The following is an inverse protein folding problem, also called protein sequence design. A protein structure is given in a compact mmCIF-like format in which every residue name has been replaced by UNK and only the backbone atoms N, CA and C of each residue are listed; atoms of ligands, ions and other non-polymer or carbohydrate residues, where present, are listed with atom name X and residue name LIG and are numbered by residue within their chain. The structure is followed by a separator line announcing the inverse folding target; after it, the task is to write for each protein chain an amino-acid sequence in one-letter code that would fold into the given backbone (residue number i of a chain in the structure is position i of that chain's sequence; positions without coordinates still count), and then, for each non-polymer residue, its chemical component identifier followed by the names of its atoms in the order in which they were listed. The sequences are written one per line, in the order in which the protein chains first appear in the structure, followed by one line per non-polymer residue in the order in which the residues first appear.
data_IF_151431711585
#
_entry.id   IF_151431711585
#
_cell.length_a   1.000
_cell.length_b   1.000
_cell.length_c   1.000
_cell.angle_alpha   90.00
_cell.angle_beta   90.00
_cell.angle_gamma   90.00
#
_symmetry.space_group_name_H-M   'P 1'
#
loop_
_entity.id
_entity.type
_entity.pdbx_description
1 polymer ?
#
# COMPACT_ATOMS: atom_id res chain seq x y z
N UNK A 1 -17.01 11.80 22.05
CA UNK A 1 -17.02 10.39 21.87
C UNK A 1 -17.47 10.08 20.36
N UNK A 2 -15.98 9.63 19.43
CA UNK A 2 -16.53 9.66 18.48
C UNK A 2 -17.74 8.27 17.85
N UNK A 3 -18.67 8.57 17.49
CA UNK A 3 -20.02 7.54 16.74
C UNK A 3 -19.13 6.75 15.69
N UNK A 4 -19.04 5.30 16.17
CA UNK A 4 -18.86 4.03 15.52
C UNK A 4 -20.21 4.07 14.76
N UNK A 5 -19.81 3.29 13.46
CA UNK A 5 -21.35 2.70 12.74
C UNK A 5 -20.93 1.12 12.65
N UNK A 6 -21.67 0.92 12.63
CA UNK A 6 -22.20 -0.97 12.39
C UNK A 6 -22.77 -1.41 11.55
N UNK A 7 -22.54 -2.18 10.93
CA UNK A 7 -22.86 -2.42 8.83
C UNK A 7 -24.44 -3.32 9.18
N UNK A 8 -25.55 -2.38 9.25
CA UNK A 8 -27.08 -2.81 9.11
C UNK A 8 -27.11 -4.31 8.90
N UNK A 9 -26.24 -5.13 7.97
CA UNK A 9 -26.16 -5.94 7.21
C UNK A 9 -24.99 -7.35 7.43
N UNK A 10 -24.60 -7.15 8.89
CA UNK A 10 -23.36 -7.07 9.09
C UNK A 10 -23.38 -9.11 9.21
N UNK A 11 -24.17 -9.74 10.42
CA UNK A 11 -25.06 -10.60 10.22
C UNK A 11 -25.21 -11.42 8.75
N UNK A 12 -25.18 -10.51 8.01
CA UNK A 12 -26.07 -11.46 6.80
C UNK A 12 -24.89 -11.21 5.57
N UNK A 13 -23.47 -10.98 5.70
CA UNK A 13 -22.40 -11.48 5.38
C UNK A 13 -21.98 -13.07 5.53
N UNK A 14 -21.29 -13.13 4.21
CA UNK A 14 -21.61 -14.94 4.37
C UNK A 14 -20.26 -15.19 5.00
N UNK A 15 -19.13 -14.22 5.54
CA UNK A 15 -18.17 -15.01 6.50
C UNK A 15 -18.30 -14.65 7.71
N UNK A 16 -19.21 -13.75 8.37
CA UNK A 16 -19.80 -13.58 9.44
C UNK A 16 -20.99 -15.03 10.06
N UNK A 17 -21.96 -15.31 8.83
CA UNK A 17 -22.72 -16.43 9.53
C UNK A 17 -21.59 -17.82 9.38
N UNK A 18 -20.84 -17.45 8.71
CA UNK A 18 -19.65 -18.85 8.66
C UNK A 18 -18.97 -19.24 9.95
N UNK A 19 -18.69 -18.23 10.67
CA UNK A 19 -17.90 -18.14 12.32
C UNK A 19 -18.53 -18.79 13.39
N UNK A 20 -18.09 -19.29 14.47
CA UNK A 20 -18.63 -19.58 15.14
C UNK A 20 -18.89 -18.56 16.16
N UNK A 21 -20.73 -19.06 17.21
CA UNK A 21 -21.00 -17.67 17.76
C UNK A 21 -20.05 -16.71 18.53
N UNK A 22 -19.17 -17.23 19.32
CA UNK A 22 -18.10 -16.84 20.32
C UNK A 22 -17.08 -15.62 18.73
N UNK A 23 -16.62 -16.09 17.64
CA UNK A 23 -16.07 -15.89 17.03
C UNK A 23 -16.63 -14.24 15.83
N UNK A 24 -18.03 -14.26 16.05
CA UNK A 24 -19.30 -13.31 15.47
C UNK A 24 -19.32 -12.34 16.46
N UNK A 25 -19.33 -12.68 18.13
CA UNK A 25 -19.02 -11.50 19.08
C UNK A 25 -17.66 -10.70 19.11
N UNK A 26 -16.91 -11.91 19.21
CA UNK A 26 -15.46 -10.95 19.13
C UNK A 26 -15.24 -10.40 17.87
N UNK A 27 -15.80 -11.06 16.50
CA UNK A 27 -15.38 -9.52 15.46
C UNK A 27 -16.29 -8.12 15.79
N UNK A 28 -17.27 -8.25 16.62
CA UNK A 28 -18.15 -7.02 16.68
C UNK A 28 -17.60 -5.98 17.51
N UNK A 29 -16.55 -7.00 18.60
CA UNK A 29 -15.80 -6.07 19.94
C UNK A 29 -14.69 -5.34 19.10
N UNK A 30 -13.79 -6.03 18.34
CA UNK A 30 -12.98 -5.51 17.80
C UNK A 30 -13.37 -4.46 16.72
N UNK A 31 -14.40 -4.29 16.11
CA UNK A 31 -14.99 -3.01 15.31
C UNK A 31 -14.98 -1.66 16.55
N UNK A 32 -15.26 -2.41 17.33
CA UNK A 32 -16.06 -1.35 18.71
C UNK A 32 -14.36 -0.85 19.50
N UNK A 33 -13.23 -1.13 19.53
CA UNK A 33 -12.03 -1.40 20.63
C UNK A 33 -11.30 -1.11 19.16
N UNK A 34 -10.95 -1.47 18.25
CA UNK A 34 -10.18 -0.52 17.77
C UNK A 34 -9.74 0.84 17.20
N UNK A 35 -8.44 1.60 17.28
CA UNK A 35 -8.34 2.94 17.21
C UNK A 35 -9.45 3.43 15.67
N UNK A 36 -9.42 5.00 15.63
CA UNK A 36 -9.77 5.55 14.21
C UNK A 36 -9.04 5.12 12.95
N UNK A 37 -7.61 4.10 13.00
CA UNK A 37 -7.48 3.90 11.90
C UNK A 37 -8.10 2.01 11.65
N UNK A 38 -8.48 1.96 12.47
CA UNK A 38 -8.62 0.24 12.25
C UNK A 38 -7.75 -0.79 13.20
N UNK A 39 -6.82 -0.02 14.05
CA UNK A 39 -5.48 -0.85 14.70
C UNK A 39 -6.33 -1.04 16.26
N UNK A 40 -5.83 -2.49 16.27
CA UNK A 40 -5.82 -3.10 17.59
C UNK A 40 -4.99 -3.46 18.21
N UNK A 41 -4.56 -3.18 19.45
CA UNK A 41 -3.70 -3.87 20.10
C UNK A 41 -4.12 -4.97 20.59
N UNK A 42 -3.55 -6.38 20.06
CA UNK A 42 -4.02 -7.86 20.30
C UNK A 42 -3.72 -7.72 22.05
N UNK A 43 -4.77 -7.88 22.83
CA UNK A 43 -5.45 -8.42 24.19
C UNK A 43 -6.63 -9.27 24.12
N UNK A 44 -5.98 -10.53 23.77
CA UNK A 44 -7.37 -12.03 23.88
C UNK A 44 -7.72 -12.05 25.39
N UNK A 45 -6.99 -11.94 26.34
CA UNK A 45 -7.60 -11.86 27.63
C UNK A 45 -8.83 -10.94 27.87
N UNK A 46 -8.49 -9.38 27.33
CA UNK A 46 -9.49 -9.00 27.83
C UNK A 46 -10.55 -9.08 26.81
N UNK A 47 -10.13 -9.40 25.70
CA UNK A 47 -11.41 -9.52 24.75
C UNK A 47 -11.98 -11.04 25.64
N UNK A 48 -11.38 -11.75 25.83
CA UNK A 48 -12.41 -12.51 26.28
C UNK A 48 -12.94 -12.50 27.45
N UNK A 49 -12.91 -11.89 28.49
CA UNK A 49 -13.69 -10.99 29.42
C UNK A 49 -14.73 -10.68 29.16
N UNK A 50 -14.75 -10.15 27.85
CA UNK A 50 -15.64 -9.08 27.27
C UNK A 50 -17.06 -10.03 26.67
N UNK A 51 -16.48 -11.15 26.13
CA UNK A 51 -17.42 -11.56 25.31
C UNK A 51 -17.66 -13.27 25.98
N UNK A 52 -17.38 -13.40 26.92
CA UNK A 52 -17.22 -14.31 27.77
C UNK A 52 -16.98 -16.09 27.55
N UNK A 53 -15.85 -15.66 26.81
CA UNK A 53 -15.00 -17.06 25.81
C UNK A 53 -13.66 -16.60 25.83
N UNK A 54 -13.03 -18.12 26.51
CA UNK A 54 -11.49 -17.95 25.86
C UNK A 54 -11.33 -17.72 24.49
N UNK A 55 -9.36 -17.23 24.06
CA UNK A 55 -9.94 -17.25 22.56
C UNK A 55 -8.21 -17.27 22.68
N UNK A 56 -7.81 -18.73 21.54
CA UNK A 56 -6.33 -18.96 21.47
C UNK A 56 -5.86 -17.93 19.99
N UNK A 57 -4.23 -17.53 19.92
CA UNK A 57 -3.95 -16.93 18.86
C UNK A 57 -3.96 -17.16 17.08
N UNK A 58 -3.78 -18.74 17.76
CA UNK A 58 -3.64 -19.73 15.83
C UNK A 58 -5.01 -19.63 15.89
N UNK A 59 -6.27 -19.97 16.42
CA UNK A 59 -7.34 -20.47 16.08
C UNK A 59 -8.27 -18.77 15.59
N UNK A 60 -7.53 -17.34 16.39
CA UNK A 60 -7.68 -16.28 16.35
C UNK A 60 -7.80 -15.66 14.55
N UNK A 61 -6.09 -16.31 14.58
CA UNK A 61 -5.66 -15.71 13.27
C UNK A 61 -5.98 -16.81 11.64
N UNK A 62 -6.56 -18.11 12.20
CA UNK A 62 -7.47 -18.62 11.60
C UNK A 62 -8.67 -18.31 10.94
N UNK A 63 -9.73 -18.06 11.96
CA UNK A 63 -10.93 -17.47 12.30
C UNK A 63 -11.11 -15.88 11.21
N UNK A 64 -10.13 -14.77 11.49
CA UNK A 64 -10.12 -13.54 10.52
C UNK A 64 -8.88 -13.16 9.73
N UNK A 65 -8.31 -15.33 9.06
CA UNK A 65 -7.41 -14.95 7.75
C UNK A 65 -7.90 -14.35 6.72
N UNK A 66 -7.16 -13.20 5.94
CA UNK A 66 -7.02 -12.26 5.26
C UNK A 66 -8.40 -11.00 5.24
N UNK A 67 -9.11 -11.26 6.94
CA UNK A 67 -9.58 -9.97 6.99
C UNK A 67 -9.32 -9.39 8.21
N UNK A 68 -8.00 -9.68 8.21
CA UNK A 68 -7.20 -8.97 9.56
C UNK A 68 -5.77 -9.02 9.49
N UNK A 69 -5.00 -8.09 9.36
CA UNK A 69 -3.47 -8.19 8.92
C UNK A 69 -2.81 -8.03 10.43
N UNK A 70 -1.80 -8.71 10.69
CA UNK A 70 -1.31 -9.04 12.30
C UNK A 70 -0.09 -8.20 11.71
N UNK A 71 0.73 -7.75 12.55
CA UNK A 71 1.65 -6.68 12.83
C UNK A 71 2.34 -6.57 13.63
N UNK A 72 3.94 -6.08 13.70
CA UNK A 72 4.15 -5.70 15.31
C UNK A 72 4.84 -7.16 16.03
N UNK A 73 5.09 -8.40 15.36
CA UNK A 73 5.40 -9.47 15.89
C UNK A 73 3.84 -9.98 16.56
N UNK A 74 2.64 -10.09 16.05
CA UNK A 74 1.44 -10.16 16.60
C UNK A 74 1.00 -9.15 17.68
N UNK A 75 1.58 -8.14 18.03
CA UNK A 75 0.86 -7.55 19.29
C UNK A 75 -0.62 -6.47 18.79
N UNK A 76 -0.01 -6.39 17.32
CA UNK A 76 -1.29 -5.14 16.71
C UNK A 76 -1.85 -6.16 15.41
N UNK A 77 -3.14 -5.76 15.61
CA UNK A 77 -3.79 -5.82 14.37
C UNK A 77 -4.81 -4.99 13.77
N UNK A 78 -4.62 -5.22 12.25
CA UNK A 78 -4.91 -4.33 11.36
C UNK A 78 -6.28 -4.71 10.79
N UNK A 79 -7.47 -4.27 10.89
CA UNK A 79 -8.47 -4.00 10.19
C UNK A 79 -9.31 -3.50 8.64
N UNK A 80 -8.50 -3.78 7.72
CA UNK A 80 -8.53 -2.71 6.63
C UNK A 80 -10.62 -2.47 6.50
N UNK A 81 -11.11 -3.96 6.72
CA UNK A 81 -13.09 -3.37 6.56
C UNK A 81 -13.72 -2.38 7.34
N UNK A 82 -12.88 -1.57 8.26
CA UNK A 82 -13.48 -1.00 9.16
C UNK A 82 -12.95 0.53 8.41
N UNK A 83 -11.71 0.77 7.86
CA UNK A 83 -11.53 1.79 6.89
C UNK A 83 -12.07 2.31 6.24
N UNK A 84 -12.90 0.82 4.69
CA UNK A 84 -13.35 0.84 3.85
C UNK A 84 -14.86 1.49 4.00
N UNK A 85 -15.61 0.25 5.12
CA UNK A 85 -16.62 1.26 5.99
C UNK A 85 -16.53 2.67 6.53
N UNK A 86 -16.30 2.91 7.10
CA UNK A 86 -15.75 4.20 7.97
C UNK A 86 -16.04 5.39 6.95
N UNK A 87 -14.83 5.19 6.06
CA UNK A 87 -14.40 5.97 5.28
C UNK A 87 -15.01 5.95 3.69
N UNK A 88 -14.70 5.11 3.17
CA UNK A 88 -15.54 4.33 1.96
C UNK A 88 -13.57 4.34 0.82
N UNK A 89 -12.66 3.86 1.91
CA UNK A 89 -11.53 3.46 1.32
C UNK A 89 -10.58 4.70 1.51
N UNK A 90 -9.29 4.09 0.64
CA UNK A 90 -8.47 5.05 0.84
C UNK A 90 -8.35 6.15 0.11
N UNK A 91 -9.20 6.30 -1.02
CA UNK A 91 -9.55 7.09 -1.95
C UNK A 91 -10.37 8.77 -1.75
N UNK A 92 -10.87 8.39 -0.55
CA UNK A 92 -12.38 9.11 0.32
C UNK A 92 -11.45 9.36 1.41
N UNK A 93 -10.33 9.43 2.05
CA UNK A 93 -9.37 9.83 3.28
C UNK A 93 -9.05 11.13 2.36
N UNK A 94 -9.41 12.27 3.22
CA UNK A 94 -8.77 13.61 2.85
C UNK A 94 -8.20 14.25 4.02
N UNK A 95 -6.87 14.50 3.59
CA UNK A 95 -5.62 14.57 4.42
C UNK A 95 -5.95 16.33 5.39
N UNK A 96 -6.73 16.83 4.52
CA UNK A 96 -6.84 18.41 5.16
C UNK A 96 -8.39 18.64 6.39
N UNK A 97 -8.93 17.29 6.45
CA UNK A 97 -9.70 16.95 7.56
C UNK A 97 -8.40 15.98 8.60
N UNK A 98 -9.01 17.20 9.59
CA UNK A 98 -7.97 16.64 10.87
C UNK A 98 -8.42 15.65 11.45
N UNK A 99 -9.73 14.62 11.10
CA UNK A 99 -9.86 13.54 11.80
C UNK A 99 -9.10 12.26 10.54
N UNK A 100 -9.39 12.89 9.57
CA UNK A 100 -8.52 11.79 8.60
C UNK A 100 -7.39 12.03 8.33
N UNK A 101 -6.60 13.52 8.97
CA UNK A 101 -5.05 13.34 8.98
C UNK A 101 -4.53 12.49 9.82
N UNK A 102 -4.87 12.25 11.41
CA UNK A 102 -4.64 11.25 12.14
C UNK A 102 -4.77 9.86 12.21
N UNK A 103 -5.55 9.10 11.03
CA UNK A 103 -5.88 7.96 10.51
C UNK A 103 -4.38 7.99 9.06
N UNK A 104 -4.67 8.85 8.23
CA UNK A 104 -3.19 8.87 6.98
C UNK A 104 -1.73 8.50 7.81
N UNK A 105 -1.77 9.25 9.45
CA UNK A 105 -0.33 9.31 9.92
C UNK A 105 0.12 7.81 10.50
N UNK A 106 -1.36 7.44 11.26
CA UNK A 106 -1.24 6.01 11.75
C UNK A 106 -0.97 4.59 10.54
N UNK A 107 -1.61 5.16 9.53
CA UNK A 107 -1.34 4.34 8.30
C UNK A 107 0.06 4.36 7.59
N UNK A 108 0.51 5.28 7.19
CA UNK A 108 1.65 5.67 7.11
C UNK A 108 3.09 5.09 7.63
N UNK A 109 2.78 5.47 9.15
CA UNK A 109 3.62 4.84 10.20
C UNK A 109 3.64 3.37 10.63
N UNK A 110 2.79 2.79 10.13
CA UNK A 110 2.78 1.15 10.04
C UNK A 110 2.69 0.76 8.84
N UNK A 111 2.66 1.16 7.31
CA UNK A 111 3.00 0.56 6.30
C UNK A 111 1.67 -0.12 5.66
N UNK A 112 0.23 0.50 6.46
CA UNK A 112 -0.73 -0.30 5.83
C UNK A 112 -1.64 0.12 4.95
N UNK A 113 -1.08 1.46 4.56
CA UNK A 113 -1.23 1.97 3.29
C UNK A 113 -1.44 0.87 2.27
N UNK A 114 -0.48 -0.08 1.94
CA UNK A 114 -0.34 -0.80 0.74
C UNK A 114 -1.36 -2.15 1.35
N UNK A 115 -1.32 -2.74 2.48
CA UNK A 115 -2.68 -3.85 3.07
C UNK A 115 -4.11 -3.35 2.76
N UNK A 116 -4.49 -1.65 2.74
CA UNK A 116 -5.73 -1.49 2.06
C UNK A 116 -5.85 -1.49 1.11
N UNK A 117 -5.09 -1.32 -0.03
CA UNK A 117 -5.06 -1.25 -1.45
C UNK A 117 -4.75 -2.60 -2.33
N UNK A 118 -4.20 -3.87 -1.79
CA UNK A 118 -3.60 -5.02 -2.25
C UNK A 118 -4.30 -5.89 -1.44
N UNK A 119 -5.21 -5.80 -0.65
CA UNK A 119 -5.79 -6.76 0.37
C UNK A 119 -4.71 -7.46 1.52
N UNK A 120 -5.04 -8.25 2.23
CA UNK A 120 -4.59 -9.36 2.98
C UNK A 120 -3.64 -10.49 2.33
N UNK A 121 -2.63 -10.26 1.28
CA UNK A 121 -2.02 -11.31 0.81
C UNK A 121 -1.48 -11.97 1.75
N UNK A 122 -1.34 -12.92 2.93
CA UNK A 122 -0.30 -13.85 3.61
C UNK A 122 0.89 -13.29 3.35
N UNK A 123 1.93 -13.47 4.19
CA UNK A 123 3.07 -11.96 4.17
C UNK A 123 4.11 -12.64 3.99
N UNK A 124 4.80 -11.53 3.65
CA UNK A 124 6.59 -11.68 3.98
C UNK A 124 7.41 -11.19 5.89
N UNK A 125 6.79 -12.75 5.99
CA UNK A 125 7.96 -12.67 7.31
C UNK A 125 8.44 -11.52 7.74
N UNK A 126 8.54 -11.02 9.03
CA UNK A 126 9.45 -9.82 9.41
C UNK A 126 11.24 -10.49 9.84
N UNK A 127 11.99 -9.96 9.89
CA UNK A 127 13.39 -10.10 8.96
C UNK A 127 13.71 -11.71 10.32
N UNK A 128 14.28 -12.80 9.87
CA UNK A 128 14.65 -13.65 10.20
C UNK A 128 15.87 -14.15 10.50
N UNK A 129 15.91 -14.02 11.90
CA UNK A 129 17.11 -15.12 12.57
C UNK A 129 16.43 -16.39 13.42
N UNK A 130 17.11 -17.76 13.20
CA UNK A 130 17.78 -18.21 12.35
C UNK A 130 17.46 -19.66 12.45
N UNK A 131 17.75 -20.83 11.29
CA UNK A 131 18.13 -22.23 10.94
C UNK A 131 17.18 -22.98 12.06
N UNK A 132 16.36 -24.17 11.33
CA UNK A 132 15.87 -25.45 11.57
C UNK A 132 15.06 -25.57 10.39
N UNK A 133 15.59 -26.41 9.75
CA UNK A 133 14.94 -27.73 8.83
C UNK A 133 14.20 -28.54 9.41
N UNK A 134 13.30 -30.04 8.58
CA UNK A 134 13.08 -30.44 7.63
C UNK A 134 11.74 -30.85 6.91
N UNK A 135 11.26 -30.61 6.06
CA UNK A 135 10.54 -31.38 4.85
C UNK A 135 9.51 -32.06 5.13
N UNK A 136 8.17 -31.94 4.00
CA UNK A 136 7.10 -33.02 4.11
C UNK A 136 6.08 -32.46 2.76
N UNK A 137 6.08 -32.95 1.76
CA UNK A 137 5.33 -33.03 0.28
C UNK A 137 3.90 -33.30 0.64
N UNK A 138 2.69 -32.59 -0.37
CA UNK A 138 2.77 -32.02 -1.91
C UNK A 138 1.27 -32.33 -1.94
N UNK A 139 1.04 -31.92 -3.28
CA UNK A 139 0.19 -32.05 -4.48
C UNK A 139 -1.28 -31.67 -4.57
N UNK A 140 -1.12 -30.49 -5.45
CA UNK A 140 -2.06 -30.36 -6.42
C UNK A 140 -3.57 -29.04 -6.81
N UNK A 141 -3.58 -28.17 -6.79
CA UNK A 141 -4.55 -27.37 -8.05
C UNK A 141 -5.96 -27.67 -7.89
N UNK A 142 -6.77 -26.13 -7.89
CA UNK A 142 -7.44 -25.96 -9.30
C UNK A 142 -6.99 -24.25 -9.43
N UNK A 143 -6.75 -23.95 -10.72
CA UNK A 143 -6.50 -22.62 -11.44
C UNK A 143 -7.66 -21.94 -11.58
N UNK A 144 -7.80 -21.04 -10.51
CA UNK A 144 -9.20 -19.54 -10.98
C UNK A 144 -8.27 -18.58 -11.90
N UNK A 145 -8.43 -17.99 -13.21
CA UNK A 145 -7.45 -16.71 -13.52
C UNK A 145 -8.19 -15.54 -12.72
N UNK A 146 -6.70 -15.43 -12.22
CA UNK A 146 -7.33 -13.68 -11.07
C UNK A 146 -6.34 -12.67 -12.46
N UNK A 147 -6.95 -11.77 -12.29
CA UNK A 147 -5.71 -10.65 -12.98
C UNK A 147 -4.22 -10.52 -12.37
N UNK A 148 -3.29 -10.30 -14.03
CA UNK A 148 -1.84 -10.27 -13.27
C UNK A 148 -1.26 -9.13 -12.78
N UNK A 149 -1.29 -9.46 -11.41
CA UNK A 149 -0.65 -8.83 -10.58
C UNK A 149 1.10 -8.74 -11.20
N UNK A 150 1.11 -6.95 -11.69
CA UNK A 150 2.67 -6.95 -11.88
C UNK A 150 3.43 -7.73 -11.00
N UNK A 151 4.03 -8.67 -11.45
CA UNK A 151 5.52 -9.20 -10.87
C UNK A 151 6.56 -8.39 -11.46
N UNK A 152 7.05 -7.69 -10.34
CA UNK A 152 8.45 -7.74 -10.89
C UNK A 152 9.69 -8.92 -11.78
N UNK A 153 10.23 -8.46 -12.38
CA UNK A 153 10.76 -9.78 -12.89
C UNK A 153 12.24 -9.88 -12.49
N UNK A 154 12.90 -11.14 -12.51
CA UNK A 154 14.30 -11.51 -12.15
C UNK A 154 15.09 -11.01 -12.68
N UNK A 155 16.04 -10.86 -12.47
CA UNK A 155 17.32 -10.37 -12.93
C UNK A 155 17.59 -11.64 -14.48
N UNK A 156 17.43 -12.91 -13.65
CA UNK A 156 17.50 -14.04 -15.03
C UNK A 156 16.21 -13.80 -15.77
N UNK A 157 15.23 -13.85 -15.29
CA UNK A 157 13.46 -13.55 -16.57
C UNK A 157 14.06 -12.46 -17.09
N UNK A 158 14.45 -11.56 -17.42
CA UNK A 158 14.91 -10.12 -17.93
C UNK A 158 15.98 -10.62 -18.91
N UNK A 159 17.08 -11.17 -18.18
CA UNK A 159 18.04 -11.77 -19.15
C UNK A 159 17.69 -12.88 -20.15
N UNK A 160 17.49 -13.83 -19.56
CA UNK A 160 16.59 -14.62 -20.31
C UNK A 160 15.51 -13.99 -21.95
N UNK A 161 14.87 -13.26 -21.36
CA UNK A 161 13.78 -12.57 -22.46
C UNK A 161 14.74 -11.86 -23.55
N UNK A 162 16.00 -10.89 -23.08
CA UNK A 162 16.75 -10.06 -23.67
C UNK A 162 17.37 -11.12 -24.77
N UNK A 163 18.16 -12.08 -24.37
CA UNK A 163 19.05 -13.35 -24.86
C UNK A 163 17.90 -13.86 -26.28
N UNK A 164 16.63 -13.92 -25.46
CA UNK A 164 15.65 -14.49 -26.52
C UNK A 164 15.20 -14.05 -27.50
N UNK A 165 15.02 -12.50 -27.50
CA UNK A 165 14.70 -11.67 -28.43
C UNK A 165 16.44 -11.28 -29.07
N UNK A 166 17.22 -11.65 -28.94
CA UNK A 166 18.47 -10.94 -29.27
C UNK A 166 19.06 -9.40 -29.48
N UNK A 167 18.63 -8.95 -28.61
CA UNK A 167 18.51 -7.20 -28.17
C UNK A 167 19.62 -7.08 -27.23
N UNK A 168 20.49 -5.73 -27.49
CA UNK A 168 21.43 -5.32 -26.90
C UNK A 168 21.51 -4.41 -25.39
N UNK A 169 20.00 -4.83 -24.79
CA UNK A 169 19.79 -4.20 -23.15
C UNK A 169 20.64 -5.45 -22.32
N UNK A 170 21.17 -4.40 -21.18
CA UNK A 170 21.72 -4.88 -20.33
C UNK A 170 20.80 -5.05 -19.52
N UNK A 171 20.67 -6.41 -18.69
CA UNK A 171 19.68 -6.42 -17.84
C UNK A 171 19.73 -6.00 -16.43
N UNK A 172 21.01 -6.37 -16.53
CA UNK A 172 21.09 -5.55 -14.96
C UNK A 172 20.82 -4.00 -15.21
N UNK A 173 21.42 -3.30 -15.81
CA UNK A 173 21.07 -1.94 -15.78
C UNK A 173 19.66 -1.37 -16.33
N UNK A 174 18.51 -2.33 -17.14
CA UNK A 174 18.02 -2.29 -16.86
C UNK A 174 16.86 -2.42 -15.45
N UNK A 175 17.34 -3.68 -14.72
CA UNK A 175 16.27 -3.86 -13.63
C UNK A 175 16.51 -2.60 -12.87
N UNK A 176 18.21 -2.07 -12.14
CA UNK A 176 17.85 -0.98 -11.56
C UNK A 176 17.64 0.22 -11.51
N UNK A 177 17.45 0.69 -12.98
CA UNK A 177 16.07 1.59 -13.38
C UNK A 177 15.10 2.01 -13.14
N UNK A 178 14.43 0.64 -13.02
CA UNK A 178 12.96 0.67 -12.08
C UNK A 178 12.86 -0.09 -11.31
N UNK A 179 14.38 -0.55 -10.71
CA UNK A 179 13.52 -0.66 -8.86
C UNK A 179 14.09 0.61 -8.62
N UNK A 180 15.00 1.80 -8.68
CA UNK A 180 14.91 2.75 -8.36
C UNK A 180 13.86 4.00 -8.26
N UNK A 181 13.47 3.75 -9.52
CA UNK A 181 12.38 4.44 -10.15
C UNK A 181 10.50 4.08 -9.17
N UNK A 182 10.76 2.94 -8.68
CA UNK A 182 9.32 2.14 -7.96
C UNK A 182 8.82 1.45 -9.00
N UNK A 183 9.21 1.11 -10.56
CA UNK A 183 8.43 0.63 -11.03
C UNK A 183 7.83 1.36 -12.20
N UNK A 184 7.66 2.78 -12.40
CA UNK A 184 7.13 3.64 -12.83
C UNK A 184 7.75 3.75 -14.44
N UNK A 185 6.64 3.47 -15.22
CA UNK A 185 6.56 4.44 -16.84
C UNK A 185 6.35 5.50 -17.05
N UNK A 186 6.74 6.66 -17.00
CA UNK A 186 6.23 7.75 -17.05
C UNK A 186 5.27 8.00 -15.05
N UNK A 187 4.46 8.77 -15.30
CA UNK A 187 3.37 9.28 -14.59
C UNK A 187 3.00 7.12 -13.71
N UNK A 188 2.63 6.15 -14.46
CA UNK A 188 1.99 5.77 -13.93
C UNK A 188 2.59 4.40 -13.85
N UNK A 189 2.33 3.79 -12.68
CA UNK A 189 3.02 2.25 -12.59
C UNK A 189 2.76 1.12 -13.63
N UNK A 190 4.22 0.41 -13.69
CA UNK A 190 4.54 -0.41 -14.59
C UNK A 190 3.71 -1.71 -14.52
N UNK A 191 2.80 -2.47 -16.01
CA UNK A 191 2.10 -2.85 -16.07
C UNK A 191 2.46 -4.72 -16.41
N UNK A 192 3.19 -4.12 -17.54
CA UNK A 192 3.84 -5.39 -18.66
C UNK A 192 5.73 -4.60 -18.75
N UNK A 193 6.42 -5.29 -17.92
CA UNK A 193 7.92 -5.82 -17.87
C UNK A 193 8.37 -5.59 -19.28
N UNK A 194 7.71 -6.54 -20.11
CA UNK A 194 8.46 -7.32 -21.32
C UNK A 194 8.07 -5.99 -22.27
N UNK A 195 7.31 -5.89 -22.03
CA UNK A 195 6.63 -4.31 -23.02
C UNK A 195 7.77 -3.09 -22.79
N UNK A 196 7.85 -2.83 -21.77
CA UNK A 196 8.73 -1.39 -20.98
C UNK A 196 10.62 -2.07 -21.73
N UNK A 197 10.88 -3.21 -21.22
CA UNK A 197 11.99 -3.83 -22.24
C UNK A 197 12.05 -3.54 -23.97
N UNK A 198 10.69 -3.84 -24.58
CA UNK A 198 10.80 -3.27 -25.87
C UNK A 198 10.79 -1.76 -25.92
N UNK A 199 10.43 -0.94 -24.96
CA UNK A 199 10.49 0.73 -25.03
C UNK A 199 11.47 0.93 -24.69
N UNK A 200 12.50 0.55 -24.02
CA UNK A 200 14.09 1.09 -23.67
C UNK A 200 14.67 0.36 -24.55
N UNK A 201 14.70 -0.33 -24.91
CA UNK A 201 15.30 -0.40 -26.32
C UNK A 201 15.30 0.17 -27.41
N UNK A 202 14.50 1.10 -28.06
CA UNK A 202 13.93 1.73 -29.01
C UNK A 202 14.39 3.13 -28.10
N UNK A 203 14.70 3.07 -27.59
CA UNK A 203 15.28 4.66 -26.30
C UNK A 203 16.82 4.36 -27.05
N UNK A 204 17.33 3.36 -26.48
CA UNK A 204 18.99 3.18 -26.75
C UNK A 204 19.47 3.13 -28.07
N UNK A 205 18.68 2.68 -28.87
CA UNK A 205 18.70 2.81 -30.47
C UNK A 205 18.84 3.80 -30.88
N UNK A 206 17.56 4.89 -30.64
CA UNK A 206 17.39 6.19 -30.68
C UNK A 206 18.93 7.24 -30.15
N UNK A 207 19.46 6.74 -29.11
CA UNK A 207 20.12 7.95 -28.04
C UNK A 207 21.31 7.73 -28.83
N UNK A 208 21.84 7.23 -30.07
CA UNK A 208 23.12 7.09 -30.86
C UNK A 208 22.82 8.16 -31.70
N UNK A 209 21.72 9.05 -31.87
CA UNK A 209 21.93 10.04 -32.94
C UNK A 209 20.63 11.12 -32.21
N UNK A 210 21.32 12.15 -31.62
CA UNK A 210 20.74 13.51 -31.02
C UNK A 210 20.22 14.02 -29.84
N UNK A 211 20.28 15.03 -29.51
CA UNK A 211 19.60 15.33 -27.81
C UNK A 211 18.25 15.49 -27.92
N UNK A 212 17.75 15.05 -26.36
CA UNK A 212 16.30 15.60 -26.18
C UNK A 212 16.15 16.84 -26.81
N UNK A 213 14.88 17.27 -27.31
CA UNK A 213 14.32 18.56 -26.94
C UNK A 213 13.25 18.59 -26.28
N UNK A 214 13.38 19.11 -25.00
CA UNK A 214 12.81 19.82 -23.96
C UNK A 214 11.47 20.40 -24.33
N UNK A 215 10.31 20.08 -23.88
CA UNK A 215 8.92 20.34 -24.65
C UNK A 215 8.95 21.81 -23.57
N UNK A 216 9.41 22.58 -23.52
CA UNK A 216 8.88 24.12 -23.32
C UNK A 216 7.47 25.18 -23.72
N UNK A 217 7.31 24.96 -23.09
CA UNK A 217 5.79 26.00 -23.15
C UNK A 217 6.53 27.40 -22.91
N UNK A 218 6.29 27.81 -24.05
CA UNK A 218 6.84 29.52 -23.89
C UNK A 218 6.14 30.63 -23.27
N UNK A 219 6.70 31.62 -22.80
CA UNK A 219 5.95 32.96 -22.11
C UNK A 219 6.98 33.64 -22.94
N UNK A 220 6.32 34.98 -24.22
CA UNK A 220 7.81 35.78 -24.30
C UNK A 220 8.10 36.70 -23.59
N UNK A 221 9.67 36.79 -23.99
CA UNK A 221 10.43 38.94 -23.74
C UNK A 221 9.88 40.07 -23.72
N UNK A 222 10.73 40.00 -22.55
CA UNK A 222 10.37 41.82 -21.89
C UNK A 222 11.80 42.47 -21.53
N UNK A 223 12.84 42.32 -22.02
CA UNK A 223 14.31 43.17 -21.43
C UNK A 223 13.97 44.71 -20.97
N UNK A 224 14.64 45.25 -20.69
CA UNK A 224 15.19 47.12 -20.34
C UNK A 224 14.99 47.35 -18.69
N UNK A 225 16.16 47.21 -17.39
CA UNK A 225 16.74 48.53 -17.72
C UNK A 225 17.05 48.30 -16.25
N UNK A 226 18.41 49.22 -15.55
CA UNK A 226 19.04 49.18 -14.04
C UNK A 226 18.88 50.23 -13.64
N UNK A 227 19.19 49.79 -12.02
CA UNK A 227 19.60 51.00 -11.47
C UNK A 227 18.65 52.35 -10.92
N UNK A 228 18.68 53.16 -9.48
CA UNK A 228 18.89 52.69 -8.26
C UNK A 228 17.98 53.48 -7.13
N UNK A 229 18.07 52.83 -5.92
CA UNK A 229 17.82 53.61 -4.26
C UNK A 229 16.36 53.67 -3.65
N UNK A 230 16.44 53.60 -2.99
CA UNK A 230 15.15 54.40 -1.76
C UNK A 230 14.75 53.46 -0.88
N UNK A 231 14.99 54.06 0.49
CA UNK A 231 14.48 53.36 1.68
C UNK A 231 14.04 54.53 2.02
N UNK A 232 12.44 54.01 2.59
CA UNK A 232 11.91 55.13 3.15
C UNK A 232 10.57 53.91 3.69
N UNK A 233 10.33 53.86 5.09
CA UNK A 233 9.62 53.19 6.13
C UNK A 233 8.44 53.89 6.00
N UNK A 234 6.87 53.40 6.02
CA UNK A 234 5.65 54.34 6.52
C UNK A 234 4.95 52.89 7.36
N UNK A 235 4.87 53.10 8.73
CA UNK A 235 3.99 53.68 9.60
C UNK A 235 2.51 53.11 8.88
N UNK A 236 1.76 52.32 9.87
CA UNK A 236 0.94 51.87 10.37
C UNK A 236 -0.16 53.08 10.69
N UNK A 237 -1.15 53.54 10.28
CA UNK A 237 -2.20 54.76 10.76
C UNK A 237 -3.37 53.14 11.41
N UNK A 238 -3.34 53.12 12.50
CA UNK A 238 -4.17 53.13 13.20
C UNK A 238 -5.62 53.93 13.21
N UNK A 239 -6.95 53.29 12.62
CA UNK A 239 -7.84 54.09 12.80
C UNK A 239 -8.87 53.16 13.75
N UNK A 240 -8.74 53.78 14.99
CA UNK A 240 -10.29 53.93 16.35
C UNK A 240 -10.23 55.00 17.20
#
# INVERSE_FOLDING_TARGET
MAKRFIDTDLFKKRFIRDLPPAYKLLWVYLFCECDNAGIWEVDLEVAGLYCGETYDLEDFEKAFAGRIHFFNNGSKAFLPEFIIFQYGGLSNLNPTNNAHKSVLQKLEKYDLMRVLNEGITQLPQGPTLGAGKPQGKGKAAPKTKGGTIFQKPTLEEVAAYCQERGNDVDPQAWIDYYTSNGWKVGRNCMKDWRAAVRTWERNEKGNSGNGRKGQQTGAATGRLGAVPGGTSKKKYTDTL
#
